data_IF_825646463696
#
_entry.id   IF_825646463696
#
_cell.length_a   1.000
_cell.length_b   1.000
_cell.length_c   1.000
_cell.angle_alpha   90.00
_cell.angle_beta   90.00
_cell.angle_gamma   90.00
#
_symmetry.space_group_name_H-M   'P 1'
#
loop_
_entity.id
_entity.type
_entity.pdbx_description
1 polymer ?
#
# COMPACT_ATOMS: atom_id res chain seq x y z
N UNK A 1 -28.18 -5.86 -22.41
CA UNK A 1 -29.60 -6.20 -22.30
C UNK A 1 -30.61 -5.50 -21.24
N UNK A 2 -31.51 -4.86 -21.06
CA UNK A 2 -32.16 -4.91 -20.08
C UNK A 2 -33.55 -5.28 -19.93
N UNK A 3 -33.95 -6.20 -19.40
CA UNK A 3 -35.32 -6.98 -19.78
C UNK A 3 -36.16 -6.68 -18.64
N UNK A 4 -37.41 -5.75 -19.38
CA UNK A 4 -38.51 -5.37 -18.73
C UNK A 4 -39.58 -6.10 -18.58
N UNK A 5 -40.00 -6.38 -17.44
CA UNK A 5 -41.05 -7.53 -17.13
C UNK A 5 -42.50 -6.64 -16.61
N UNK A 6 -43.79 -6.88 -16.61
CA UNK A 6 -44.60 -6.12 -16.29
C UNK A 6 -45.35 -7.23 -15.03
N UNK A 7 -45.39 -6.72 -14.23
CA UNK A 7 -46.36 -7.74 -12.74
C UNK A 7 -47.19 -6.98 -12.10
N UNK A 8 -48.59 -6.79 -13.11
CA UNK A 8 -49.76 -6.21 -12.71
C UNK A 8 -49.23 -4.66 -13.07
N UNK A 9 -49.43 -3.73 -12.22
CA UNK A 9 -48.62 -2.16 -12.86
C UNK A 9 -47.35 -1.29 -12.62
N UNK A 10 -46.77 -3.04 -12.05
CA UNK A 10 -45.03 -2.34 -11.54
C UNK A 10 -44.38 -2.90 -12.66
N UNK A 11 -43.46 -1.70 -13.50
CA UNK A 11 -42.37 -2.67 -14.51
C UNK A 11 -41.17 -2.96 -13.66
N UNK A 12 -40.88 -4.00 -13.64
CA UNK A 12 -39.49 -4.89 -12.89
C UNK A 12 -38.04 -4.42 -14.27
N UNK A 13 -37.46 -4.38 -13.88
CA UNK A 13 -35.82 -4.11 -14.93
C UNK A 13 -34.95 -5.31 -14.18
N UNK A 14 -34.51 -6.11 -15.25
CA UNK A 14 -33.54 -7.14 -14.75
C UNK A 14 -32.08 -6.94 -15.36
N UNK A 15 -31.58 -7.71 -14.97
CA UNK A 15 -29.98 -7.10 -15.78
C UNK A 15 -29.37 -8.55 -15.21
N UNK A 16 -28.12 -8.54 -16.21
CA UNK A 16 -27.63 -9.99 -15.82
C UNK A 16 -26.14 -9.75 -15.83
N UNK A 17 -25.40 -10.11 -15.42
CA UNK A 17 -23.82 -10.05 -15.27
C UNK A 17 -23.36 -11.57 -15.74
N UNK A 18 -22.36 -12.11 -16.26
CA UNK A 18 -21.76 -13.16 -17.20
C UNK A 18 -20.50 -13.05 -17.01
N UNK A 19 -19.87 -13.79 -16.44
CA UNK A 19 -18.25 -14.86 -16.28
C UNK A 19 -18.02 -15.16 -17.21
N UNK A 20 -17.41 -15.49 -18.30
CA UNK A 20 -16.84 -16.33 -19.44
C UNK A 20 -15.62 -16.56 -19.26
N UNK A 21 -15.42 -18.09 -19.16
CA UNK A 21 -13.89 -18.55 -19.68
C UNK A 21 -13.57 -19.90 -21.13
N UNK A 22 -12.60 -19.15 -21.58
CA UNK A 22 -12.30 -20.17 -22.54
C UNK A 22 -11.17 -21.29 -22.64
N UNK A 23 -11.57 -22.34 -22.96
CA UNK A 23 -10.62 -23.49 -22.85
C UNK A 23 -9.84 -23.20 -24.34
N UNK A 24 -8.48 -23.71 -24.48
CA UNK A 24 -7.61 -24.23 -23.31
C UNK A 24 -7.35 -22.79 -22.39
N UNK A 25 -7.40 -21.66 -22.83
CA UNK A 25 -6.66 -20.40 -22.41
C UNK A 25 -7.08 -20.32 -20.91
N UNK A 26 -7.98 -20.51 -20.55
CA UNK A 26 -8.21 -20.13 -18.86
C UNK A 26 -8.64 -20.87 -18.19
N UNK A 27 -8.25 -22.48 -18.46
CA UNK A 27 -8.23 -23.55 -17.89
C UNK A 27 -7.98 -25.02 -18.68
N UNK A 28 -6.87 -25.25 -18.75
CA UNK A 28 -7.31 -27.30 -19.00
C UNK A 28 -8.15 -28.05 -18.63
N UNK A 29 -8.41 -27.81 -17.79
CA UNK A 29 -9.64 -28.77 -16.80
C UNK A 29 -10.72 -27.94 -16.63
N UNK A 30 -12.20 -29.05 -16.59
CA UNK A 30 -13.27 -28.12 -16.11
C UNK A 30 -13.20 -26.90 -15.07
N UNK A 31 -12.63 -27.81 -13.66
CA UNK A 31 -12.50 -27.23 -12.57
C UNK A 31 -11.72 -25.18 -12.60
N UNK A 32 -10.94 -25.41 -12.96
CA UNK A 32 -10.07 -24.04 -13.67
C UNK A 32 -10.96 -23.58 -14.08
N UNK A 33 -11.47 -24.06 -15.20
CA UNK A 33 -12.45 -22.81 -16.14
C UNK A 33 -13.59 -22.34 -15.35
N UNK A 34 -14.43 -23.59 -14.33
CA UNK A 34 -14.85 -22.98 -14.00
C UNK A 34 -15.10 -21.85 -12.78
N UNK A 35 -13.96 -22.38 -12.00
CA UNK A 35 -12.91 -21.13 -11.16
C UNK A 35 -12.56 -19.64 -11.97
N UNK A 36 -12.37 -20.01 -13.51
CA UNK A 36 -11.74 -18.79 -13.96
C UNK A 36 -13.09 -17.74 -14.29
N UNK A 37 -14.31 -18.34 -14.93
CA UNK A 37 -15.23 -17.62 -15.18
C UNK A 37 -16.36 -17.18 -13.73
N UNK A 38 -16.05 -18.05 -12.60
CA UNK A 38 -16.75 -16.98 -11.52
C UNK A 38 -15.58 -16.13 -11.00
N UNK A 39 -14.46 -16.29 -11.30
CA UNK A 39 -13.66 -14.87 -10.72
C UNK A 39 -14.59 -13.66 -12.14
N UNK A 40 -14.40 -14.09 -13.19
CA UNK A 40 -14.80 -13.05 -14.28
C UNK A 40 -16.17 -12.80 -13.90
N UNK A 41 -17.21 -13.41 -13.59
CA UNK A 41 -18.53 -13.56 -13.11
C UNK A 41 -18.08 -12.04 -11.63
N UNK A 42 -17.75 -12.46 -11.13
CA UNK A 42 -17.12 -11.31 -9.65
C UNK A 42 -16.75 -9.84 -9.65
N UNK A 43 -16.05 -9.60 -11.07
CA UNK A 43 -15.68 -8.59 -11.66
C UNK A 43 -16.68 -8.06 -12.04
N UNK A 44 -17.66 -8.69 -12.79
CA UNK A 44 -18.19 -7.95 -14.01
C UNK A 44 -19.60 -7.38 -12.84
N UNK A 45 -19.16 -8.20 -11.81
CA UNK A 45 -20.57 -7.72 -10.30
C UNK A 45 -20.29 -6.22 -9.76
N UNK A 46 -18.48 -6.10 -9.51
CA UNK A 46 -17.85 -5.02 -8.93
C UNK A 46 -17.74 -4.02 -10.32
N UNK A 47 -17.49 -3.43 -11.49
CA UNK A 47 -17.48 -2.90 -12.11
C UNK A 47 -18.96 -2.27 -12.73
N UNK A 48 -19.92 -2.72 -12.03
CA UNK A 48 -21.10 -1.85 -12.06
C UNK A 48 -22.51 -3.21 -12.85
N UNK A 49 -21.89 -4.20 -12.78
CA UNK A 49 -23.16 -5.98 -13.49
C UNK A 49 -23.40 -4.86 -14.60
N UNK A 50 -24.43 -5.98 -15.11
CA UNK A 50 -25.30 -5.47 -16.67
C UNK A 50 -24.36 -5.93 -17.53
N UNK A 51 -23.53 -6.85 -17.14
CA UNK A 51 -22.28 -7.06 -18.48
C UNK A 51 -21.84 -8.36 -18.45
N UNK A 52 -20.68 -8.53 -19.19
CA UNK A 52 -20.47 -9.49 -19.45
C UNK A 52 -18.89 -9.78 -19.59
N UNK A 53 -17.74 -10.33 -18.67
CA UNK A 53 -16.33 -10.10 -18.74
C UNK A 53 -15.87 -11.64 -18.96
N UNK A 54 -14.93 -11.74 -19.95
CA UNK A 54 -13.67 -12.20 -19.46
C UNK A 54 -12.82 -12.74 -18.81
N UNK A 55 -12.06 -13.45 -18.40
CA UNK A 55 -11.00 -13.64 -17.78
C UNK A 55 -9.89 -13.32 -18.19
N UNK A 56 -9.38 -11.91 -18.33
CA UNK A 56 -8.22 -11.91 -19.20
C UNK A 56 -6.99 -12.20 -17.87
N UNK A 57 -6.06 -13.21 -19.02
CA UNK A 57 -4.70 -13.71 -18.15
C UNK A 57 -3.77 -12.51 -17.41
N UNK A 58 -4.26 -11.61 -18.06
CA UNK A 58 -3.44 -10.14 -17.32
C UNK A 58 -4.03 -9.78 -16.04
N UNK A 59 -4.94 -9.77 -15.89
CA UNK A 59 -5.70 -9.82 -14.72
C UNK A 59 -5.57 -10.58 -13.56
N UNK A 60 -5.76 -12.09 -13.79
CA UNK A 60 -5.85 -12.78 -13.09
C UNK A 60 -4.09 -12.82 -12.74
N UNK A 61 -3.18 -12.70 -13.24
CA UNK A 61 -1.12 -12.05 -12.73
C UNK A 61 -1.70 -11.02 -12.22
N UNK A 62 -1.92 -9.92 -12.29
CA UNK A 62 -2.66 -8.36 -11.33
C UNK A 62 -3.00 -9.21 -9.65
N UNK A 63 -3.95 -10.10 -9.87
CA UNK A 63 -4.64 -10.71 -8.50
C UNK A 63 -3.82 -11.67 -8.03
N UNK A 64 -3.01 -12.28 -8.53
CA UNK A 64 -1.82 -13.16 -7.82
C UNK A 64 -0.97 -11.96 -7.45
N UNK A 65 -0.50 -11.07 -7.87
CA UNK A 65 0.53 -10.33 -7.64
C UNK A 65 -0.34 -9.70 -6.58
N UNK A 66 -1.53 -9.16 -6.38
CA UNK A 66 -1.70 -8.54 -4.74
C UNK A 66 -2.13 -9.50 -3.76
N UNK A 67 -2.50 -10.82 -4.21
CA UNK A 67 -2.47 -11.51 -3.22
C UNK A 67 -1.06 -12.04 -2.13
N UNK A 68 -0.07 -12.00 -3.44
CA UNK A 68 1.24 -11.85 -3.30
C UNK A 68 1.78 -11.04 -2.06
N UNK A 69 1.86 -9.76 -2.56
CA UNK A 69 2.11 -8.53 -1.79
C UNK A 69 1.05 -8.65 -0.75
N UNK A 70 0.18 -8.80 -0.66
CA UNK A 70 -0.57 -9.06 1.12
C UNK A 70 -0.45 -9.56 1.60
N UNK A 71 -0.23 -10.72 1.49
CA UNK A 71 0.47 -11.81 2.19
C UNK A 71 2.05 -11.54 2.65
N UNK A 72 2.69 -11.05 2.10
CA UNK A 72 4.02 -10.45 2.76
C UNK A 72 3.77 -9.12 3.67
N UNK A 73 3.03 -8.51 3.15
CA UNK A 73 2.90 -7.30 4.02
C UNK A 73 2.32 -7.48 5.49
N UNK A 74 1.21 -8.48 5.50
CA UNK A 74 0.49 -9.41 6.28
C UNK A 74 1.51 -9.88 7.14
N UNK A 75 2.84 -10.64 6.95
CA UNK A 75 3.52 -11.29 7.44
C UNK A 75 5.06 -10.10 7.96
N UNK A 76 5.24 -9.24 7.08
CA UNK A 76 5.98 -8.26 7.48
C UNK A 76 5.70 -7.59 9.04
N UNK A 77 4.26 -7.27 8.93
CA UNK A 77 3.34 -6.07 10.06
C UNK A 77 3.80 -7.50 11.45
N UNK A 78 2.96 -8.85 10.82
CA UNK A 78 2.72 -9.46 11.91
C UNK A 78 4.26 -10.17 12.79
N UNK A 79 5.64 -9.73 11.56
CA UNK A 79 6.97 -10.73 12.15
C UNK A 79 7.76 -9.66 12.51
N UNK A 80 7.14 -8.47 12.59
CA UNK A 80 8.04 -7.00 12.32
C UNK A 80 9.26 -7.44 11.43
N UNK A 81 9.19 -7.43 10.59
CA UNK A 81 9.97 -7.88 9.33
C UNK A 81 10.56 -6.21 8.48
N UNK A 82 10.40 -5.09 9.23
CA UNK A 82 10.18 -3.69 8.85
C UNK A 82 11.81 -3.23 8.89
N UNK A 83 12.11 -2.88 7.83
CA UNK A 83 14.33 -2.47 8.15
C UNK A 83 14.11 -1.23 7.41
N UNK A 84 14.77 -0.07 8.30
CA UNK A 84 14.99 0.87 7.61
C UNK A 84 16.65 0.43 6.61
N UNK A 85 16.22 1.43 5.73
CA UNK A 85 17.58 2.14 4.70
C UNK A 85 17.99 3.39 4.86
N UNK A 86 19.10 3.65 4.73
CA UNK A 86 19.71 5.66 4.40
C UNK A 86 20.36 5.95 3.33
N UNK A 87 19.28 6.78 2.64
CA UNK A 87 19.66 7.43 1.54
C UNK A 87 20.33 8.43 1.86
N UNK A 88 21.87 8.76 1.66
CA UNK A 88 22.85 9.34 1.76
C UNK A 88 22.42 11.16 1.38
N UNK A 89 22.31 11.83 1.95
CA UNK A 89 22.43 13.30 1.19
C UNK A 89 23.50 14.22 1.43
N UNK A 90 23.71 14.60 0.28
CA UNK A 90 25.64 15.40 0.62
C UNK A 90 25.18 16.88 0.27
N UNK A 91 25.89 17.83 1.23
CA UNK A 91 26.39 19.19 0.35
C UNK A 91 26.93 19.12 -0.74
N UNK A 92 26.50 19.99 -1.58
CA UNK A 92 26.91 20.14 -3.43
C UNK A 92 28.50 20.74 -3.40
N UNK A 93 28.51 21.48 -2.60
CA UNK A 93 29.94 22.30 -2.74
C UNK A 93 31.00 21.44 -1.81
N UNK A 94 30.86 20.81 -0.79
CA UNK A 94 32.13 19.91 -0.05
C UNK A 94 31.65 18.30 -0.03
N UNK A 95 30.82 17.88 -0.67
CA UNK A 95 30.05 16.34 -0.43
C UNK A 95 30.44 15.66 1.06
N UNK A 96 30.08 16.18 1.53
CA UNK A 96 30.07 15.98 2.92
C UNK A 96 28.57 15.55 3.23
N UNK A 97 28.23 14.39 4.17
CA UNK A 97 26.95 13.80 4.52
C UNK A 97 26.31 14.66 5.41
N UNK A 98 25.65 15.74 4.89
CA UNK A 98 24.45 16.69 5.71
C UNK A 98 22.81 15.97 6.55
N UNK A 99 22.88 14.67 5.41
CA UNK A 99 21.57 13.85 6.23
C UNK A 99 21.34 12.90 5.42
N UNK A 100 20.23 12.10 5.65
CA UNK A 100 20.12 10.83 4.80
C UNK A 100 18.37 10.80 4.87
N UNK A 101 18.08 10.52 4.08
CA UNK A 101 16.20 9.87 3.55
C UNK A 101 16.10 8.54 4.14
N UNK A 102 15.27 8.30 4.60
CA UNK A 102 14.85 6.82 5.62
C UNK A 102 13.99 6.32 4.34
N UNK A 103 14.73 5.28 4.41
CA UNK A 103 13.19 4.42 2.99
C UNK A 103 12.77 3.07 3.80
N UNK A 104 11.77 3.40 3.70
CA UNK A 104 11.27 1.81 4.05
C UNK A 104 11.89 0.36 3.32
N UNK A 105 11.77 -0.79 3.71
CA UNK A 105 12.26 -2.17 3.57
C UNK A 105 11.46 -2.82 4.17
N UNK A 106 11.22 -4.36 3.55
CA UNK A 106 10.58 -5.31 4.20
C UNK A 106 11.65 -6.46 4.08
N UNK A 107 11.46 -7.53 4.83
CA UNK A 107 11.94 -8.84 4.50
C UNK A 107 10.91 -9.90 4.20
N UNK A 108 11.35 -10.58 2.77
CA UNK A 108 10.26 -11.45 2.32
C UNK A 108 10.30 -13.31 3.22
N UNK A 109 10.31 -14.34 3.36
CA UNK A 109 10.33 -15.45 3.82
C UNK A 109 11.90 -16.03 3.58
N UNK A 110 12.60 -15.77 2.70
CA UNK A 110 13.60 -15.81 2.28
C UNK A 110 14.99 -14.93 3.23
N UNK A 111 14.37 -14.34 3.96
CA UNK A 111 15.08 -12.68 4.55
C UNK A 111 15.51 -11.95 3.35
N UNK A 112 15.27 -12.33 2.02
CA UNK A 112 15.27 -11.18 0.87
C UNK A 112 14.87 -9.69 1.25
N UNK A 113 15.42 -8.76 0.78
CA UNK A 113 15.34 -7.34 1.49
C UNK A 113 14.40 -6.82 -0.76
N UNK A 114 12.89 -6.81 0.02
CA UNK A 114 11.55 -6.04 -1.30
C UNK A 114 12.02 -4.36 -0.66
N UNK A 115 12.34 -3.93 -1.78
CA UNK A 115 12.16 -2.16 -1.97
C UNK A 115 10.80 -1.66 -1.54
N UNK A 116 10.55 -0.61 -1.43
CA UNK A 116 9.42 0.06 -0.99
C UNK A 116 8.55 0.11 -2.58
N UNK A 117 9.00 0.19 -3.80
CA UNK A 117 8.81 0.37 -5.12
C UNK A 117 7.70 -0.83 -5.11
N UNK A 118 7.89 -1.86 -4.65
CA UNK A 118 7.57 -3.26 -4.81
C UNK A 118 6.05 -3.18 -4.39
N UNK A 119 6.34 -2.77 -3.32
CA UNK A 119 4.70 -2.70 -2.38
C UNK A 119 4.27 -1.64 -1.75
N UNK A 120 4.77 -0.62 -1.47
CA UNK A 120 4.29 0.98 -1.33
C UNK A 120 2.83 1.21 -1.45
N UNK A 121 2.44 1.10 -2.87
CA UNK A 121 1.06 1.59 -3.61
C UNK A 121 0.23 0.70 -3.04
N UNK A 122 0.61 -0.72 -2.77
CA UNK A 122 -0.34 -2.23 -2.32
C UNK A 122 -0.46 -1.97 -0.95
N UNK A 123 0.58 -1.19 -0.58
CA UNK A 123 0.19 -0.84 1.46
C UNK A 123 -0.83 0.09 1.75
N UNK A 124 -0.51 1.36 0.70
CA UNK A 124 -2.00 2.23 0.63
C UNK A 124 -3.33 1.89 0.09
N UNK A 125 -3.12 1.31 -0.62
CA UNK A 125 -4.51 0.51 -1.21
C UNK A 125 -5.15 -0.69 -0.46
N UNK A 126 -4.86 -1.23 0.52
CA UNK A 126 -4.71 -2.34 1.00
C UNK A 126 -4.93 -1.43 2.92
N UNK A 127 -4.64 -0.24 2.77
CA UNK A 127 -4.92 0.12 4.32
C UNK A 127 -3.80 -0.27 5.40
N UNK A 128 -2.51 -0.90 4.69
CA UNK A 128 -1.37 -1.44 5.42
C UNK A 128 -0.20 -0.48 6.26
N UNK A 129 -0.85 0.88 5.30
CA UNK A 129 0.59 2.21 5.34
C UNK A 129 1.18 2.38 6.78
N UNK A 130 0.15 2.59 7.63
CA UNK A 130 0.11 3.18 8.94
C UNK A 130 0.79 1.87 9.72
N UNK A 131 0.61 0.80 9.84
CA UNK A 131 1.25 -0.10 10.48
C UNK A 131 2.94 -0.51 9.95
N UNK A 132 3.15 -0.36 8.83
CA UNK A 132 4.60 -0.08 8.36
C UNK A 132 5.43 0.79 8.94
N UNK A 133 4.77 1.77 9.13
CA UNK A 133 5.34 3.19 9.38
C UNK A 133 5.38 3.92 10.54
N UNK A 134 4.36 2.85 11.44
CA UNK A 134 4.84 2.29 13.15
C UNK A 134 5.63 1.52 12.89
N UNK A 135 6.04 0.48 12.67
CA UNK A 135 7.04 -0.55 12.49
C UNK A 135 8.33 0.45 12.33
N UNK A 136 8.35 1.20 11.22
CA UNK A 136 9.74 1.46 11.05
C UNK A 136 10.01 2.89 12.25
N UNK A 137 9.24 3.63 12.50
CA UNK A 137 9.32 4.72 13.75
C UNK A 137 9.68 3.77 14.81
N UNK A 138 9.28 2.45 15.43
CA UNK A 138 10.13 1.54 15.94
C UNK A 138 11.47 1.54 15.76
N UNK A 139 11.97 1.28 14.32
CA UNK A 139 12.94 0.98 13.94
C UNK A 139 13.66 2.01 14.11
N UNK A 140 14.04 3.19 13.89
CA UNK A 140 14.30 4.69 13.45
C UNK A 140 14.66 5.11 14.88
N UNK A 141 13.83 4.69 15.69
CA UNK A 141 13.99 5.96 17.40
C UNK A 141 15.12 5.17 18.17
N UNK A 142 15.01 3.75 17.88
CA UNK A 142 17.01 3.10 18.24
C UNK A 142 17.91 3.99 18.25
N UNK A 143 18.54 4.06 19.72
CA UNK A 143 19.79 5.02 20.23
C UNK A 143 21.01 4.47 18.91
N UNK A 144 21.12 3.59 18.26
CA UNK A 144 22.23 2.88 17.68
C UNK A 144 21.98 3.32 15.96
N UNK A 145 20.46 3.84 16.15
CA UNK A 145 20.12 4.73 14.66
C UNK A 145 20.37 5.73 14.54
N UNK A 146 19.68 6.61 15.62
CA UNK A 146 19.59 7.90 15.84
C UNK A 146 20.84 8.54 16.15
N UNK A 147 22.21 8.14 16.39
CA UNK A 147 23.74 8.20 16.16
C UNK A 147 24.01 8.75 15.05
N UNK A 148 23.51 7.58 14.04
CA UNK A 148 24.06 8.02 12.52
C UNK A 148 23.70 9.15 12.64
N UNK A 149 22.78 10.16 13.03
CA UNK A 149 21.82 11.59 12.22
C UNK A 149 22.73 12.60 13.49
N UNK A 150 23.60 12.13 14.58
CA UNK A 150 24.42 13.19 15.38
C UNK A 150 24.58 14.27 14.58
N UNK A 151 24.16 15.74 14.84
CA UNK A 151 24.37 16.93 14.25
C UNK A 151 23.83 16.82 12.63
N UNK A 152 22.73 16.11 12.15
CA UNK A 152 22.67 15.80 10.59
C UNK A 152 21.37 15.79 10.60
N UNK A 153 20.53 15.70 9.50
CA UNK A 153 19.17 15.75 9.16
C UNK A 153 18.47 14.12 8.70
N UNK A 154 17.56 14.31 9.08
CA UNK A 154 16.91 12.81 8.80
C UNK A 154 15.63 13.28 8.42
N UNK A 155 15.47 12.76 7.05
CA UNK A 155 13.96 12.56 6.13
C UNK A 155 13.43 11.83 6.55
N UNK A 156 12.09 11.64 6.79
CA UNK A 156 10.96 10.71 6.86
C UNK A 156 9.66 10.86 6.23
N UNK A 157 9.25 9.80 5.13
CA UNK A 157 8.31 10.04 4.95
C UNK A 157 6.81 9.64 5.60
N UNK A 158 6.12 10.60 5.70
CA UNK A 158 4.92 10.58 6.32
C UNK A 158 3.50 10.00 5.04
N UNK A 159 2.66 9.44 5.21
CA UNK A 159 1.47 8.98 4.85
C UNK A 159 0.70 10.01 5.43
N UNK A 160 -0.31 11.20 5.27
CA UNK A 160 -1.33 11.70 5.40
C UNK A 160 -2.50 11.27 5.32
N UNK A 161 -3.18 10.38 5.83
CA UNK A 161 -4.08 9.36 5.01
C UNK A 161 -5.20 10.04 6.74
N UNK A 162 -6.67 10.22 6.74
CA UNK A 162 -8.09 10.69 7.61
C UNK A 162 -8.23 11.80 8.60
N UNK A 163 -9.07 11.50 8.92
CA UNK A 163 -9.51 12.96 9.60
C UNK A 163 -9.35 12.71 11.41
N UNK A 164 -8.81 11.51 11.59
CA UNK A 164 -8.46 11.76 12.97
C UNK A 164 -6.91 12.13 13.50
N UNK A 165 -5.93 12.40 12.63
CA UNK A 165 -4.58 12.94 12.64
C UNK A 165 -4.04 14.05 13.39
N UNK A 166 -4.94 14.64 13.20
CA UNK A 166 -4.32 16.08 13.76
C UNK A 166 -3.56 15.78 15.40
N UNK A 167 -4.57 15.03 16.08
CA UNK A 167 -4.16 14.86 17.66
C UNK A 167 -2.90 13.56 17.36
N UNK A 168 -3.21 12.38 16.69
CA UNK A 168 -1.76 12.07 16.55
C UNK A 168 -0.98 12.63 15.98
N UNK A 169 -0.80 12.92 15.24
CA UNK A 169 0.72 14.09 14.44
C UNK A 169 0.62 14.53 14.84
N UNK A 170 0.10 15.46 16.32
CA UNK A 170 0.64 16.54 17.51
C UNK A 170 1.27 15.88 18.55
N UNK A 171 0.69 14.67 18.59
CA UNK A 171 1.67 13.53 19.77
C UNK A 171 3.06 12.74 18.93
N UNK A 172 2.85 12.58 17.96
CA UNK A 172 3.98 12.20 17.02
C UNK A 172 5.71 13.16 17.26
N UNK A 173 4.60 14.77 16.83
CA UNK A 173 5.63 15.79 16.32
C UNK A 173 6.09 15.87 17.97
N UNK A 174 5.67 15.82 19.23
CA UNK A 174 6.26 16.14 20.38
C UNK A 174 7.14 14.58 20.59
N UNK A 175 6.99 13.76 20.39
CA UNK A 175 7.71 12.96 20.60
C UNK A 175 9.25 13.04 20.11
N UNK A 176 8.99 13.20 18.37
CA UNK A 176 10.10 13.69 17.75
C UNK A 176 10.66 14.81 18.28
N UNK A 177 9.90 15.91 18.58
CA UNK A 177 10.91 16.97 19.25
C UNK A 177 11.83 16.54 20.18
N UNK A 178 11.77 15.63 21.39
CA UNK A 178 12.16 15.48 22.62
C UNK A 178 13.68 14.67 21.64
N UNK A 179 13.12 13.54 20.82
CA UNK A 179 13.86 12.81 20.51
C UNK A 179 15.07 13.52 19.94
N UNK A 180 14.87 14.43 18.84
CA UNK A 180 15.89 15.19 18.14
C UNK A 180 16.65 16.23 19.23
N UNK A 181 16.15 16.96 20.55
CA UNK A 181 16.81 17.39 21.41
C UNK A 181 17.78 16.47 21.84
N UNK A 182 17.39 15.25 22.17
CA UNK A 182 18.51 14.21 23.36
C UNK A 182 19.46 14.24 22.43
N UNK A 183 19.02 13.69 21.09
CA UNK A 183 20.34 12.99 19.92
C UNK A 183 20.74 14.00 19.08
N UNK A 184 20.69 15.21 19.52
CA UNK A 184 21.10 16.47 18.94
C UNK A 184 21.29 16.42 17.01
N UNK A 185 19.90 15.71 16.47
CA UNK A 185 19.46 15.42 15.19
C UNK A 185 18.34 16.77 14.36
N UNK A 186 18.31 16.44 13.15
CA UNK A 186 17.38 17.91 12.91
C UNK A 186 16.06 16.72 12.14
N UNK A 187 14.67 16.64 12.46
CA UNK A 187 14.20 15.78 12.03
C UNK A 187 13.02 16.38 11.01
N UNK A 188 13.32 15.97 9.83
CA UNK A 188 12.20 16.91 8.67
C UNK A 188 11.17 15.60 7.65
N UNK A 189 10.37 16.08 8.31
CA UNK A 189 9.06 15.22 7.27
C UNK A 189 8.70 15.57 6.15
N UNK A 190 8.65 14.12 5.26
CA UNK A 190 8.03 14.36 3.71
C UNK A 190 6.69 13.96 3.67
N UNK A 191 6.07 15.08 2.97
CA UNK A 191 4.47 14.32 2.92
C UNK A 191 3.92 14.75 1.31
N UNK A 192 3.28 13.27 1.25
CA UNK A 192 3.72 13.06 -0.15
C UNK A 192 2.19 13.92 -0.87
N UNK A 193 2.65 14.35 -2.13
CA UNK A 193 1.32 15.18 -2.83
C UNK A 193 0.16 14.53 -2.81
N UNK A 194 0.18 12.39 -3.11
CA UNK A 194 -0.91 12.07 -3.07
C UNK A 194 -1.66 11.76 -1.77
N UNK A 195 -1.30 12.43 -0.75
CA UNK A 195 -1.78 12.17 0.91
C UNK A 195 -1.96 13.44 0.73
N UNK A 196 -2.10 14.83 0.26
CA UNK A 196 -2.33 16.21 -0.12
C UNK A 196 -4.13 16.07 -0.51
N UNK A 197 -3.98 15.00 -1.75
CA UNK A 197 -5.32 14.92 -2.36
C UNK A 197 -6.55 14.75 -1.79
N UNK A 198 -6.38 13.56 -1.18
CA UNK A 198 -7.17 12.85 -0.37
C UNK A 198 -8.20 14.28 0.89
N UNK A 199 -7.08 15.29 0.82
CA UNK A 199 -7.52 15.95 2.18
C UNK A 199 -7.87 17.42 1.48
N UNK A 200 -8.43 17.90 0.07
CA UNK A 200 -9.11 18.36 -0.40
C UNK A 200 -10.14 18.07 -1.04
N UNK A 201 -10.65 17.06 -0.97
CA UNK A 201 -11.75 16.61 -1.99
C UNK A 201 -12.78 15.78 -0.40
N UNK A 202 -13.09 17.00 0.63
CA UNK A 202 -13.84 16.64 1.73
C UNK A 202 -14.80 18.52 2.09
#
# INVERSE_FOLDING_TARGET
KNFKFKVGNQTIHLSISIGVALYPHDGDEAFKLLKSSEIALQIAKREGRNRWMFLDSKFLKELEKLNKIRSLLERAIREHLVIPYIQPIFDAHNLKIVGGEVLIRILDEKRNIISAGTFIKYAYELGYIEDLEALLTEEITKDEFLELFKNRYIFINKSVNSYNKALFLSEELKLWKEIAKIHEIFVVFEITESSIINFLDV
#
